data_IF_769064286958
#
_entry.id   IF_769064286958
#
_cell.length_a   1.000
_cell.length_b   1.000
_cell.length_c   1.000
_cell.angle_alpha   90.00
_cell.angle_beta   90.00
_cell.angle_gamma   90.00
#
_symmetry.space_group_name_H-M   'P 1'
#
loop_
_entity.id
_entity.type
_entity.pdbx_description
1 polymer ?
#
# COMPACT_ATOMS: atom_id res chain seq x y z
N UNK A 1 -24.38 20.86 -5.59
CA UNK A 1 -23.97 21.51 -7.21
C UNK A 1 -24.05 23.03 -7.31
N UNK A 2 -23.40 23.12 -7.75
CA UNK A 2 -23.38 24.94 -8.37
C UNK A 2 -24.63 25.34 -9.55
N UNK A 3 -25.14 26.01 -9.51
CA UNK A 3 -26.07 26.50 -10.18
C UNK A 3 -25.64 27.12 -11.88
N UNK A 4 -26.10 26.79 -13.11
CA UNK A 4 -25.40 27.14 -14.81
C UNK A 4 -25.66 28.98 -14.23
N UNK A 5 -26.55 29.59 -13.58
CA UNK A 5 -26.91 30.83 -13.71
C UNK A 5 -25.22 31.87 -12.69
N UNK A 6 -25.31 31.18 -11.52
CA UNK A 6 -23.83 31.49 -10.98
C UNK A 6 -22.30 31.44 -12.13
N UNK A 7 -22.64 29.94 -12.46
CA UNK A 7 -21.08 30.17 -13.60
C UNK A 7 -20.89 31.44 -15.06
N UNK A 8 -22.48 31.73 -15.09
CA UNK A 8 -22.43 32.99 -15.98
C UNK A 8 -21.99 34.15 -15.73
N UNK A 9 -22.70 34.16 -14.51
CA UNK A 9 -22.44 35.79 -13.42
C UNK A 9 -20.32 35.59 -13.20
N UNK A 10 -20.20 34.69 -12.67
CA UNK A 10 -18.67 34.78 -13.15
C UNK A 10 -18.07 34.81 -13.70
N UNK A 11 -18.37 34.05 -15.37
CA UNK A 11 -17.52 33.81 -16.20
C UNK A 11 -17.95 35.68 -17.10
N UNK A 12 -18.81 36.42 -16.67
CA UNK A 12 -19.26 37.65 -17.48
C UNK A 12 -18.40 38.89 -16.82
N UNK A 13 -18.53 38.08 -15.37
CA UNK A 13 -17.69 39.41 -14.61
C UNK A 13 -16.17 39.27 -14.41
N UNK A 14 -15.38 37.78 -14.50
CA UNK A 14 -14.09 37.77 -14.65
C UNK A 14 -13.91 36.39 -15.18
N UNK A 15 -14.02 35.97 -16.86
CA UNK A 15 -13.31 34.69 -17.45
C UNK A 15 -11.71 34.73 -16.78
N UNK A 16 -11.37 34.47 -16.28
CA UNK A 16 -9.99 34.29 -16.58
C UNK A 16 -10.23 33.06 -15.13
N UNK A 17 -9.21 31.78 -15.29
CA UNK A 17 -9.44 30.97 -14.43
C UNK A 17 -8.31 30.99 -13.52
N UNK A 18 -8.87 30.51 -12.53
CA UNK A 18 -8.10 31.05 -11.19
C UNK A 18 -7.54 29.74 -10.76
N UNK A 19 -6.61 28.81 -11.46
CA UNK A 19 -5.89 28.08 -11.46
C UNK A 19 -4.64 28.42 -12.26
N UNK A 20 -5.02 28.59 -13.57
CA UNK A 20 -3.48 28.73 -14.12
C UNK A 20 -3.97 30.50 -14.80
N UNK A 21 -4.51 31.17 -14.03
CA UNK A 21 -4.57 32.35 -14.26
C UNK A 21 -5.00 33.43 -15.75
N UNK A 22 -5.31 32.39 -16.62
CA UNK A 22 -4.93 32.60 -17.95
C UNK A 22 -6.47 32.61 -18.58
N UNK A 23 -7.00 33.22 -19.32
CA UNK A 23 -8.37 33.66 -19.85
C UNK A 23 -8.80 32.35 -20.60
N UNK A 24 -10.43 32.25 -20.32
CA UNK A 24 -11.30 31.44 -20.62
C UNK A 24 -11.98 31.89 -22.05
N UNK A 25 -11.90 31.19 -22.93
CA UNK A 25 -12.36 31.70 -24.03
C UNK A 25 -13.60 31.38 -24.74
N UNK A 26 -14.05 29.87 -24.02
CA UNK A 26 -15.64 29.69 -24.37
C UNK A 26 -16.26 29.87 -22.47
N UNK A 27 -17.54 29.78 -22.26
CA UNK A 27 -18.06 29.36 -21.47
C UNK A 27 -18.09 28.21 -20.88
N UNK A 28 -18.03 26.85 -22.16
CA UNK A 28 -18.45 25.70 -22.58
C UNK A 28 -17.28 24.91 -21.84
N UNK A 29 -15.73 25.86 -22.19
CA UNK A 29 -14.47 25.02 -21.71
C UNK A 29 -14.26 25.43 -20.05
N UNK A 30 -15.02 25.97 -19.48
CA UNK A 30 -15.02 26.25 -18.34
C UNK A 30 -15.90 25.55 -17.00
N UNK A 31 -15.49 25.61 -16.08
CA UNK A 31 -15.99 24.70 -15.00
C UNK A 31 -16.12 25.45 -13.35
N UNK A 32 -17.29 25.44 -13.10
CA UNK A 32 -17.48 25.89 -11.60
C UNK A 32 -17.40 24.82 -10.56
N UNK A 33 -16.56 25.04 -9.72
CA UNK A 33 -16.07 23.90 -8.41
C UNK A 33 -15.92 25.17 -7.35
N UNK A 34 -15.71 24.07 -5.95
CA UNK A 34 -15.32 24.54 -4.88
C UNK A 34 -13.69 25.14 -4.75
N UNK A 35 -13.57 26.45 -4.04
CA UNK A 35 -12.17 26.96 -3.54
C UNK A 35 -11.89 25.54 -2.38
N UNK A 36 -12.83 25.62 -1.62
CA UNK A 36 -12.73 24.64 -0.18
C UNK A 36 -13.23 23.10 -0.99
N UNK A 37 -12.38 22.01 -1.35
CA UNK A 37 -13.14 20.81 -1.69
C UNK A 37 -14.19 20.45 -1.03
N UNK A 38 -15.48 20.20 -1.44
CA UNK A 38 -16.49 19.49 -0.53
C UNK A 38 -16.46 18.21 0.24
N UNK A 39 -15.59 17.35 0.29
CA UNK A 39 -14.72 16.55 1.05
C UNK A 39 -14.18 17.08 1.89
N UNK A 40 -13.37 18.27 1.91
CA UNK A 40 -12.69 18.84 3.40
C UNK A 40 -13.68 19.78 4.02
N UNK A 41 -14.76 19.83 3.92
CA UNK A 41 -16.16 20.54 4.68
C UNK A 41 -16.58 22.11 3.47
N UNK A 42 -16.29 22.13 2.53
CA UNK A 42 -16.40 23.11 1.81
C UNK A 42 -17.89 23.27 1.33
N UNK A 43 -18.22 24.52 1.74
CA UNK A 43 -20.15 24.46 1.35
C UNK A 43 -20.63 25.00 0.23
N UNK A 44 -21.00 24.56 -0.65
CA UNK A 44 -21.68 24.93 -1.50
C UNK A 44 -22.55 26.52 -1.68
N UNK A 45 -21.53 27.29 -2.05
CA UNK A 45 -22.24 28.89 -1.47
C UNK A 45 -21.59 29.46 -2.80
N UNK A 46 -22.01 30.77 -3.02
CA UNK A 46 -21.41 31.24 -4.23
C UNK A 46 -20.18 32.15 -3.84
N UNK A 47 -19.83 32.22 -2.59
CA UNK A 47 -18.10 32.91 -2.12
C UNK A 47 -17.30 31.38 -2.12
N UNK A 48 -17.46 30.35 -1.96
CA UNK A 48 -16.77 29.10 -1.90
C UNK A 48 -16.55 28.83 -3.76
N UNK A 49 -17.09 29.51 -4.45
CA UNK A 49 -17.30 28.99 -5.79
C UNK A 49 -16.00 29.30 -6.65
N UNK A 50 -15.36 28.96 -7.89
CA UNK A 50 -14.52 29.33 -8.69
C UNK A 50 -14.79 28.85 -9.95
N UNK A 51 -14.24 29.93 -11.00
CA UNK A 51 -13.93 29.56 -11.99
C UNK A 51 -13.33 29.46 -12.30
N UNK A 52 -13.07 27.95 -13.36
CA UNK A 52 -11.53 27.61 -14.10
C UNK A 52 -11.70 27.21 -15.20
N UNK A 53 -10.58 26.60 -16.00
CA UNK A 53 -11.01 25.70 -17.34
C UNK A 53 -11.01 24.16 -16.83
N UNK A 54 -11.94 23.69 -17.45
CA UNK A 54 -12.28 22.00 -17.21
C UNK A 54 -10.75 21.56 -17.13
N UNK A 55 -10.11 21.47 -18.11
CA UNK A 55 -8.75 20.67 -18.16
C UNK A 55 -7.84 20.71 -16.42
N UNK A 56 -7.89 22.68 -16.34
CA UNK A 56 -7.15 22.78 -14.91
C UNK A 56 -8.00 22.03 -13.37
N UNK A 57 -9.34 22.05 -13.82
CA UNK A 57 -10.28 21.34 -12.75
C UNK A 57 -10.35 19.85 -12.60
N UNK A 58 -9.93 19.61 -13.91
CA UNK A 58 -9.40 18.15 -13.86
C UNK A 58 -8.55 17.39 -13.46
N UNK A 59 -7.02 18.85 -13.64
CA UNK A 59 -5.61 17.94 -13.21
C UNK A 59 -5.32 18.22 -11.75
N UNK A 60 -6.36 18.91 -10.76
CA UNK A 60 -6.23 19.22 -9.39
C UNK A 60 -5.95 17.94 -8.80
N UNK A 61 -4.77 18.24 -7.81
CA UNK A 61 -4.53 17.07 -7.01
C UNK A 61 -4.85 17.28 -5.65
N UNK A 62 -5.54 15.95 -5.23
CA UNK A 62 -6.34 15.32 -4.22
C UNK A 62 -5.47 16.81 -2.88
N UNK A 63 -4.34 17.08 -2.73
CA UNK A 63 -4.00 18.10 -1.97
C UNK A 63 -4.01 19.34 -2.46
N UNK A 64 -4.20 19.84 -3.31
CA UNK A 64 -4.61 21.25 -3.36
C UNK A 64 -5.56 22.07 -3.12
N UNK A 65 -6.18 21.36 -1.85
CA UNK A 65 -7.27 22.44 -1.18
C UNK A 65 -6.36 23.38 -0.27
N UNK A 66 -5.05 22.91 0.06
CA UNK A 66 -4.19 23.52 0.90
C UNK A 66 -3.53 25.01 0.91
N UNK A 67 -3.53 24.87 -0.69
CA UNK A 67 -2.03 25.77 -1.01
C UNK A 67 -2.22 27.53 -1.04
N UNK A 68 -3.04 28.22 0.03
CA UNK A 68 -3.22 29.07 0.28
C UNK A 68 -3.13 29.56 1.76
N UNK A 69 -2.71 28.77 2.67
CA UNK A 69 -2.24 29.10 4.27
C UNK A 69 -0.63 28.97 4.04
N UNK A 70 -0.30 30.48 4.08
CA UNK A 70 1.14 30.24 4.46
C UNK A 70 1.69 28.93 4.93
N UNK A 71 2.66 28.57 4.80
CA UNK A 71 3.37 27.34 5.05
C UNK A 71 3.53 27.20 6.99
N UNK A 72 2.85 26.59 7.59
CA UNK A 72 3.43 25.74 8.22
C UNK A 72 2.71 24.10 8.05
N UNK A 73 3.82 23.17 7.60
CA UNK A 73 4.07 21.93 7.47
C UNK A 73 3.53 21.50 8.38
N UNK A 74 2.64 21.35 9.91
CA UNK A 74 2.27 20.59 10.21
C UNK A 74 1.74 19.17 9.37
N UNK A 75 2.56 17.88 8.68
CA UNK A 75 2.01 17.30 8.36
C UNK A 75 1.18 16.57 9.41
N UNK A 76 -0.52 16.43 9.27
CA UNK A 76 -1.07 15.92 10.34
C UNK A 76 -0.23 14.59 10.76
N UNK A 77 0.25 14.03 11.73
CA UNK A 77 0.22 12.82 12.12
C UNK A 77 -0.71 12.07 12.84
N UNK A 78 -1.37 11.91 11.43
CA UNK A 78 -2.81 11.16 11.90
C UNK A 78 -1.92 9.76 12.51
N UNK A 79 -2.11 9.53 13.94
CA UNK A 79 -1.88 8.36 14.86
C UNK A 79 -2.46 7.11 14.01
N UNK A 80 -2.61 6.92 13.23
CA UNK A 80 -3.11 5.55 13.02
C UNK A 80 -2.59 4.51 14.06
N UNK A 81 -3.44 4.84 14.98
CA UNK A 81 -3.35 3.55 16.16
C UNK A 81 -4.59 2.20 15.53
N UNK A 82 -3.86 2.00 14.71
CA UNK A 82 -4.83 0.64 14.00
C UNK A 82 -3.80 -0.39 14.91
N UNK A 83 -4.61 -0.97 15.71
CA UNK A 83 -4.40 -2.31 16.87
C UNK A 83 -3.11 -3.05 15.81
N UNK A 84 -2.17 -3.24 15.70
CA UNK A 84 -1.47 -4.44 15.01
C UNK A 84 -2.09 -5.30 15.02
N UNK A 85 -2.94 -6.42 14.31
CA UNK A 85 -2.80 -7.91 15.05
C UNK A 85 -1.50 -8.58 15.18
N UNK A 86 -1.51 -8.93 16.50
CA UNK A 86 -0.07 -9.34 17.44
C UNK A 86 -0.82 -11.13 16.51
N UNK A 87 0.64 -11.25 15.94
CA UNK A 87 0.88 -12.89 15.16
C UNK A 87 1.37 -13.42 15.75
N UNK A 88 1.30 -15.15 15.97
CA UNK A 88 2.06 -15.78 16.54
C UNK A 88 1.84 -17.29 16.42
N UNK A 89 2.79 -17.51 16.17
CA UNK A 89 2.80 -19.32 15.59
C UNK A 89 3.81 -20.22 16.70
N UNK A 90 3.07 -21.16 16.93
CA UNK A 90 3.45 -22.54 17.46
C UNK A 90 3.89 -23.80 16.74
N UNK A 91 5.32 -24.07 17.09
CA UNK A 91 5.83 -25.02 16.40
C UNK A 91 6.80 -25.79 17.10
N UNK A 92 6.21 -26.62 17.15
CA UNK A 92 6.52 -28.07 18.64
C UNK A 92 7.03 -27.33 19.50
N UNK A 93 5.81 -26.84 20.37
CA UNK A 93 5.27 -26.01 21.37
C UNK A 93 6.23 -24.91 21.88
N UNK A 94 7.34 -24.22 20.76
CA UNK A 94 7.90 -23.11 20.76
C UNK A 94 6.83 -21.83 19.88
N UNK A 95 6.66 -20.70 21.18
CA UNK A 95 5.83 -19.87 20.42
C UNK A 95 6.70 -18.42 20.00
N UNK A 96 6.46 -18.11 18.48
CA UNK A 96 6.89 -17.42 18.01
C UNK A 96 6.71 -16.13 17.67
N UNK A 97 6.41 -14.86 17.87
CA UNK A 97 5.95 -13.53 17.67
C UNK A 97 6.24 -13.25 15.98
N UNK A 98 5.50 -12.75 15.68
CA UNK A 98 5.16 -12.30 14.29
C UNK A 98 4.85 -11.12 13.83
N UNK A 99 5.68 -9.68 13.36
CA UNK A 99 4.94 -8.49 13.36
C UNK A 99 3.74 -8.28 12.53
N UNK A 100 4.41 -9.22 11.19
CA UNK A 100 3.54 -9.04 10.35
C UNK A 100 3.20 -10.49 9.53
N UNK A 101 2.32 -10.46 8.58
CA UNK A 101 1.62 -12.07 7.35
C UNK A 101 3.18 -12.15 6.99
N UNK A 102 3.97 -11.67 6.77
CA UNK A 102 5.35 -11.84 5.83
C UNK A 102 6.29 -12.83 6.67
N UNK A 103 6.23 -11.85 7.82
CA UNK A 103 7.12 -12.42 8.98
C UNK A 103 6.88 -13.75 9.47
N UNK A 104 5.61 -13.76 9.29
CA UNK A 104 5.15 -15.57 9.75
C UNK A 104 5.83 -16.88 8.65
N UNK A 105 6.30 -16.86 7.22
CA UNK A 105 6.92 -17.58 6.81
C UNK A 105 7.99 -17.07 6.95
N UNK A 106 8.74 -16.12 7.37
CA UNK A 106 10.20 -16.19 7.56
C UNK A 106 10.36 -16.54 8.82
N UNK A 107 9.99 -16.86 9.82
CA UNK A 107 10.15 -16.98 11.17
C UNK A 107 9.95 -18.21 11.07
N UNK A 108 9.31 -19.00 10.67
CA UNK A 108 9.23 -20.50 9.81
C UNK A 108 10.15 -21.32 9.22
N UNK A 109 10.63 -20.50 8.00
CA UNK A 109 12.04 -20.80 7.47
C UNK A 109 13.36 -20.63 8.41
N UNK A 110 13.00 -19.35 9.03
CA UNK A 110 14.09 -19.46 9.82
C UNK A 110 14.41 -20.64 11.20
N UNK A 111 13.55 -20.96 11.54
CA UNK A 111 13.00 -22.09 13.11
C UNK A 111 13.58 -23.59 12.16
N UNK A 112 13.42 -23.81 10.72
CA UNK A 112 13.75 -24.91 10.50
C UNK A 112 15.23 -24.89 9.66
N UNK A 113 15.86 -23.50 9.88
CA UNK A 113 16.89 -23.74 8.97
C UNK A 113 17.61 -23.39 10.42
N UNK A 114 17.40 -23.04 11.75
CA UNK A 114 18.06 -23.30 12.84
C UNK A 114 18.13 -24.56 13.58
N UNK A 115 17.02 -25.95 13.44
CA UNK A 115 16.79 -26.94 13.89
C UNK A 115 17.70 -27.47 12.38
N UNK A 116 17.99 -27.22 11.83
CA UNK A 116 19.51 -28.32 10.88
C UNK A 116 18.65 -28.37 9.50
N UNK A 117 17.51 -28.09 9.73
CA UNK A 117 16.22 -28.72 8.39
C UNK A 117 16.67 -28.33 7.45
N UNK A 118 17.16 -27.11 7.08
CA UNK A 118 17.57 -26.27 6.22
C UNK A 118 18.70 -25.77 5.65
N UNK A 119 19.21 -26.22 4.83
CA UNK A 119 20.52 -26.05 4.62
C UNK A 119 21.00 -25.78 3.75
N UNK A 120 22.15 -24.98 3.19
CA UNK A 120 22.61 -24.46 1.50
C UNK A 120 22.74 -25.74 0.75
N UNK A 121 23.29 -26.72 1.07
CA UNK A 121 23.18 -28.08 -0.14
C UNK A 121 21.50 -28.13 0.04
N UNK A 122 20.45 -28.37 0.34
CA UNK A 122 19.27 -29.04 0.27
C UNK A 122 18.19 -27.62 -0.74
N UNK A 123 19.05 -26.66 -0.61
CA UNK A 123 18.79 -25.41 -1.86
C UNK A 123 18.72 -25.90 -3.42
N UNK A 124 17.71 -25.48 -4.30
CA UNK A 124 16.64 -24.52 -3.83
C UNK A 124 15.48 -25.10 -3.47
N UNK A 125 14.88 -24.79 -2.42
CA UNK A 125 13.78 -25.42 -1.61
C UNK A 125 12.52 -24.64 -3.02
N UNK A 126 11.66 -25.52 -3.72
CA UNK A 126 10.83 -25.61 -4.06
C UNK A 126 9.22 -26.30 -3.86
N UNK A 127 8.16 -25.39 -3.85
CA UNK A 127 7.20 -25.92 -3.14
C UNK A 127 6.06 -25.47 -3.97
N UNK A 128 5.67 -26.88 -4.66
CA UNK A 128 5.05 -26.29 -5.63
C UNK A 128 5.56 -25.97 -7.24
N UNK A 129 4.81 -25.00 -7.83
CA UNK A 129 5.38 -24.20 -9.22
C UNK A 129 7.16 -23.36 -8.89
N UNK A 130 6.85 -22.84 -7.50
CA UNK A 130 8.14 -21.41 -7.52
C UNK A 130 8.97 -21.77 -6.15
N UNK A 131 10.25 -21.73 -6.49
CA UNK A 131 11.54 -21.69 -6.01
C UNK A 131 11.06 -20.77 -4.92
N UNK A 132 10.82 -21.77 -3.20
CA UNK A 132 10.40 -20.22 -2.26
C UNK A 132 11.43 -19.68 -1.84
N UNK A 133 12.91 -21.07 -1.18
CA UNK A 133 13.95 -20.76 -1.04
C UNK A 133 14.98 -21.20 -1.61
N UNK A 134 16.14 -20.30 -1.44
CA UNK A 134 17.75 -20.17 -2.42
C UNK A 134 18.94 -20.04 -1.88
N UNK A 135 19.99 -19.96 -2.14
CA UNK A 135 21.19 -19.30 -1.97
C UNK A 135 21.34 -17.85 -2.19
N UNK A 136 20.59 -17.64 -3.29
CA UNK A 136 20.63 -16.37 -4.16
C UNK A 136 19.20 -16.41 -4.32
N UNK A 137 18.88 -14.98 -4.63
CA UNK A 137 17.36 -14.00 -4.95
C UNK A 137 17.12 -14.53 -5.95
N UNK A 138 17.31 -15.39 -6.64
CA UNK A 138 17.01 -15.49 -7.98
C UNK A 138 15.97 -17.06 -8.17
N UNK A 139 14.98 -16.97 -9.34
CA UNK A 139 13.85 -18.48 -9.66
C UNK A 139 15.36 -19.10 -10.21
N UNK A 140 14.85 -20.48 -10.60
CA UNK A 140 14.98 -21.17 -11.86
C UNK A 140 15.14 -21.19 -13.54
N UNK A 141 14.33 -19.83 -13.73
CA UNK A 141 14.34 -19.34 -14.94
C UNK A 141 15.33 -18.15 -14.74
N UNK A 142 16.33 -17.80 -13.98
CA UNK A 142 17.18 -16.67 -13.55
C UNK A 142 16.12 -15.40 -13.81
N UNK A 143 14.92 -15.22 -13.00
CA UNK A 143 14.64 -14.33 -12.58
C UNK A 143 14.79 -13.76 -11.08
N UNK A 144 14.96 -12.70 -10.68
CA UNK A 144 15.08 -12.35 -9.63
C UNK A 144 14.17 -12.65 -8.58
N UNK A 145 13.81 -12.62 -7.09
CA UNK A 145 12.49 -13.17 -5.81
C UNK A 145 11.69 -11.82 -6.37
N UNK A 146 10.48 -11.61 -5.84
CA UNK A 146 9.96 -10.44 -6.06
C UNK A 146 9.91 -10.29 -4.16
N UNK A 147 10.14 -8.71 -3.96
CA UNK A 147 10.20 -9.05 -2.56
C UNK A 147 10.86 -9.84 -1.83
N UNK A 148 12.82 -10.07 -2.34
CA UNK A 148 13.20 -11.02 -1.38
C UNK A 148 13.77 -10.44 -0.32
N UNK A 149 13.57 -11.59 0.61
CA UNK A 149 13.69 -11.78 2.11
C UNK A 149 15.14 -12.23 2.69
N UNK A 150 15.88 -11.83 3.06
CA UNK A 150 16.96 -12.47 3.89
C UNK A 150 16.62 -13.27 4.85
N UNK A 151 17.56 -14.65 5.11
CA UNK A 151 16.94 -15.65 6.02
C UNK A 151 18.46 -15.80 6.70
N UNK A 152 18.33 -16.41 8.14
CA UNK A 152 19.76 -17.26 8.64
C UNK A 152 20.57 -17.76 7.48
N UNK A 153 21.41 -17.71 7.92
CA UNK A 153 23.01 -18.28 6.98
C UNK A 153 23.21 -17.99 5.38
N UNK A 154 22.33 -16.44 5.17
CA UNK A 154 22.86 -15.98 3.66
C UNK A 154 21.64 -16.52 2.97
N UNK A 155 20.46 -17.33 3.70
CA UNK A 155 19.35 -17.70 2.19
C UNK A 155 18.93 -16.46 1.98
N UNK A 156 17.76 -16.79 0.74
CA UNK A 156 17.20 -15.63 0.39
C UNK A 156 15.36 -16.46 0.29
N UNK A 157 14.09 -16.01 0.66
CA UNK A 157 13.18 -16.09 1.01
C UNK A 157 12.19 -15.44 -0.06
N UNK A 158 11.39 -15.62 -1.04
CA UNK A 158 10.62 -14.58 -2.21
C UNK A 158 9.17 -14.24 -1.24
N UNK A 159 9.13 -12.79 -0.62
CA UNK A 159 8.68 -12.05 -0.03
C UNK A 159 7.30 -11.30 -0.53
N UNK A 160 6.82 -11.09 -1.58
CA UNK A 160 5.51 -10.57 -1.78
C UNK A 160 4.56 -11.59 -2.08
N UNK A 161 4.21 -12.05 -1.07
CA UNK A 161 2.77 -12.73 -0.80
C UNK A 161 1.49 -12.81 0.24
N UNK A 162 0.22 -12.69 -0.23
CA UNK A 162 -0.90 -12.56 0.56
C UNK A 162 -0.68 -12.87 2.43
N UNK A 163 -1.37 -13.02 2.65
CA UNK A 163 -1.34 -13.26 3.90
C UNK A 163 -1.63 -15.38 4.27
N UNK A 164 -3.11 -14.98 3.37
CA UNK A 164 -2.90 -16.75 2.98
C UNK A 164 -1.81 -17.78 2.77
N UNK A 165 -1.05 -16.77 1.53
CA UNK A 165 0.05 -17.48 1.10
C UNK A 165 1.11 -17.80 1.78
N UNK A 166 1.42 -16.80 2.81
CA UNK A 166 2.10 -16.84 3.51
C UNK A 166 1.89 -17.95 4.80
N UNK A 167 0.64 -18.47 5.28
CA UNK A 167 0.33 -19.42 5.94
C UNK A 167 0.19 -20.73 5.17
N UNK A 168 -0.16 -20.12 4.21
CA UNK A 168 -0.29 -21.87 3.02
C UNK A 168 1.61 -22.31 2.87
N UNK A 169 1.99 -21.28 2.59
CA UNK A 169 3.46 -21.70 2.60
C UNK A 169 4.12 -22.01 3.72
N UNK A 170 3.98 -21.69 4.35
CA UNK A 170 4.56 -22.22 6.15
C UNK A 170 4.28 -23.21 6.07
N UNK A 171 2.95 -23.42 6.10
CA UNK A 171 2.54 -25.18 6.29
C UNK A 171 2.94 -25.98 5.55
N UNK A 172 3.33 -25.72 4.07
CA UNK A 172 3.36 -26.57 3.02
C UNK A 172 5.08 -27.31 3.11
N UNK A 173 5.97 -25.77 3.83
CA UNK A 173 7.65 -25.91 4.09
C UNK A 173 7.30 -26.99 5.52
N UNK A 174 6.70 -26.55 6.81
CA UNK A 174 6.92 -27.77 7.48
C UNK A 174 6.57 -28.75 7.46
N UNK A 175 5.33 -29.55 6.53
CA UNK A 175 4.69 -30.65 5.96
C UNK A 175 6.17 -31.53 5.65
N UNK A 176 6.77 -30.39 4.55
CA UNK A 176 7.73 -30.76 3.58
C UNK A 176 8.74 -31.63 4.37
N UNK A 177 9.47 -31.26 5.50
CA UNK A 177 10.39 -31.17 6.43
C UNK A 177 9.59 -32.00 7.83
N UNK A 178 8.74 -33.15 7.41
CA UNK A 178 8.03 -33.89 7.99
C UNK A 178 7.70 -33.00 9.64
N UNK A 179 7.45 -31.64 9.49
CA UNK A 179 7.30 -31.15 10.91
C UNK A 179 5.29 -31.07 10.87
N UNK A 180 4.40 -31.58 12.06
CA UNK A 180 3.30 -31.39 11.80
C UNK A 180 2.97 -29.86 11.56
N UNK A 181 1.79 -29.62 10.70
CA UNK A 181 1.40 -27.73 10.65
C UNK A 181 0.50 -27.60 12.20
N UNK A 182 1.56 -26.72 12.54
CA UNK A 182 0.98 -25.78 13.48
C UNK A 182 0.45 -24.85 13.59
N UNK A 183 -0.16 -24.85 14.91
CA UNK A 183 -1.78 -23.38 15.65
C UNK A 183 -1.05 -22.22 14.68
N UNK A 184 -1.52 -21.75 14.11
CA UNK A 184 -1.46 -20.12 13.65
C UNK A 184 -2.85 -19.26 14.46
N UNK A 185 -2.16 -18.06 14.89
CA UNK A 185 -3.92 -17.24 15.53
C UNK A 185 -4.09 -16.67 14.36
N UNK A 186 -3.72 -17.10 13.12
CA UNK A 186 -4.15 -16.32 11.79
C UNK A 186 -5.74 -17.69 11.25
N UNK A 187 -5.58 -18.49 12.07
CA UNK A 187 -6.54 -19.59 10.68
C UNK A 187 -8.20 -19.13 11.62
N UNK A 188 -8.28 -18.01 12.58
CA UNK A 188 -9.84 -17.77 12.98
C UNK A 188 -10.16 -16.89 12.24
#
# INVERSE_FOLDING_TARGET
MFSYELKEILYKTNSTCAICNQKIIDIDDSALDHIEQYWAGGKTIPENARLTHRYCNNARSRFDAYSNKSIIIVNPKVNKNRKRKTRTITIENEKIFCENSVSVLINTANWLINKGKITKTNCPIQLGKSVLINNSPIHLDKRPFFGAKILNHNLYLEGNWSTEHCIKKSKELLMFFGVSPTRFDLDD
#
